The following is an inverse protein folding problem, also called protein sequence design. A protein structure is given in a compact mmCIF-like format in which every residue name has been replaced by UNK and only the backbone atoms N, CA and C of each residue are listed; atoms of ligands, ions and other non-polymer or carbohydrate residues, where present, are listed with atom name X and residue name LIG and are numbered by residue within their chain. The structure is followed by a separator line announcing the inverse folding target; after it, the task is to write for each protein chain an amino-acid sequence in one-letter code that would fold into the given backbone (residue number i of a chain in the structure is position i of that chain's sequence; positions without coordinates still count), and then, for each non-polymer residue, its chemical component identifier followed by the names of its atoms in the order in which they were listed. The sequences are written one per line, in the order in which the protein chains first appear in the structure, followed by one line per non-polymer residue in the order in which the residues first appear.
data_IF_086053725928
#
_entry.id   IF_086053725928
#
_cell.length_a   1.000
_cell.length_b   1.000
_cell.length_c   1.000
_cell.angle_alpha   90.00
_cell.angle_beta   90.00
_cell.angle_gamma   90.00
#
_symmetry.space_group_name_H-M   'P 1'
#
loop_
_entity.id
_entity.type
_entity.pdbx_description
1 polymer ?
#
# COMPACT_ATOMS: atom_id res chain seq x y z
N UNK A 1 1.01 60.48 -23.62
CA UNK A 1 1.71 58.75 -24.09
C UNK A 1 2.20 58.61 -23.70
N UNK A 2 2.03 57.26 -22.74
CA UNK A 2 3.00 57.01 -21.36
C UNK A 2 4.57 56.30 -22.33
N UNK A 3 5.59 56.51 -22.54
CA UNK A 3 6.66 55.61 -23.11
C UNK A 3 7.65 54.89 -22.36
N UNK A 4 7.17 54.89 -20.28
CA UNK A 4 7.72 53.71 -20.07
C UNK A 4 6.77 52.80 -19.30
N UNK A 5 4.98 52.52 -20.07
CA UNK A 5 4.54 51.65 -19.56
C UNK A 5 4.24 50.68 -20.85
N UNK A 6 5.07 50.90 -21.59
CA UNK A 6 5.37 49.83 -23.02
C UNK A 6 5.74 48.56 -22.63
N UNK A 7 5.68 47.41 -23.01
CA UNK A 7 5.89 46.04 -23.45
C UNK A 7 7.47 46.18 -24.06
N UNK A 8 7.41 46.91 -25.13
CA UNK A 8 9.04 47.15 -25.67
C UNK A 8 9.94 47.61 -24.83
N UNK A 9 9.81 48.35 -24.67
CA UNK A 9 9.95 49.06 -23.46
C UNK A 9 10.58 48.53 -22.32
N UNK A 10 9.70 47.39 -21.71
CA UNK A 10 9.93 46.77 -20.59
C UNK A 10 10.94 45.80 -21.22
N UNK A 11 11.41 44.99 -22.22
CA UNK A 11 11.68 44.17 -22.49
C UNK A 11 13.13 44.45 -22.53
N UNK A 12 13.16 45.63 -23.19
CA UNK A 12 14.59 46.98 -23.15
C UNK A 12 15.45 46.90 -21.92
N UNK A 13 14.92 47.48 -20.84
CA UNK A 13 14.69 47.69 -19.28
C UNK A 13 15.25 46.64 -18.36
N UNK A 14 14.75 44.91 -18.81
CA UNK A 14 14.42 43.64 -18.06
C UNK A 14 15.92 43.32 -18.73
N UNK A 15 16.71 43.76 -19.90
CA UNK A 15 17.87 43.41 -20.26
C UNK A 15 17.79 42.17 -21.28
N UNK A 16 16.24 41.74 -21.99
CA UNK A 16 16.55 40.55 -22.64
C UNK A 16 15.54 41.61 -24.22
N UNK A 17 16.59 42.14 -24.49
CA UNK A 17 16.50 43.24 -26.09
C UNK A 17 16.34 41.40 -27.17
N UNK A 18 14.91 41.41 -27.93
CA UNK A 18 14.81 40.86 -29.24
C UNK A 18 15.94 39.64 -29.06
N UNK A 19 15.31 38.39 -28.82
CA UNK A 19 15.72 36.86 -28.94
C UNK A 19 15.75 36.44 -30.10
N UNK A 20 15.65 37.39 -30.95
CA UNK A 20 15.98 37.28 -32.67
C UNK A 20 14.38 36.59 -33.21
N UNK A 21 13.77 35.56 -32.30
CA UNK A 21 12.30 34.83 -32.74
C UNK A 21 11.19 35.91 -32.37
N UNK A 22 11.09 37.22 -33.16
CA UNK A 22 9.96 37.88 -32.83
C UNK A 22 8.79 37.44 -33.07
N UNK A 23 8.38 36.28 -33.61
CA UNK A 23 7.04 35.35 -33.70
C UNK A 23 7.17 34.77 -32.61
N UNK A 24 8.13 34.04 -31.43
CA UNK A 24 7.77 33.00 -30.70
C UNK A 24 7.18 33.90 -29.33
N UNK A 25 6.18 34.90 -29.33
CA UNK A 25 5.38 35.70 -28.22
C UNK A 25 4.02 35.02 -27.70
N UNK A 26 4.03 34.37 -26.56
CA UNK A 26 2.77 33.97 -26.01
C UNK A 26 1.92 35.09 -25.89
N UNK A 27 0.61 35.29 -26.32
CA UNK A 27 -0.14 35.96 -26.49
C UNK A 27 -0.31 36.33 -25.04
N UNK A 28 -0.68 37.74 -24.59
CA UNK A 28 -0.79 37.94 -23.11
C UNK A 28 0.50 37.85 -22.15
N UNK A 29 1.16 37.51 -22.21
CA UNK A 29 2.70 38.31 -21.81
C UNK A 29 2.76 39.62 -21.21
N UNK A 30 3.27 40.13 -19.91
CA UNK A 30 2.86 41.59 -19.17
C UNK A 30 3.90 41.06 -17.84
N UNK A 31 4.16 41.88 -17.31
CA UNK A 31 4.86 42.41 -16.25
C UNK A 31 4.73 41.39 -15.33
N UNK A 32 3.08 41.07 -15.13
CA UNK A 32 2.87 40.08 -13.68
C UNK A 32 3.16 38.15 -14.15
N UNK A 33 2.97 38.41 -15.56
CA UNK A 33 2.80 36.75 -16.28
C UNK A 33 3.50 36.50 -17.33
N UNK A 34 4.63 35.53 -17.38
CA UNK A 34 5.67 35.28 -18.13
C UNK A 34 5.33 34.04 -18.69
N UNK A 35 5.78 34.00 -19.89
CA UNK A 35 5.14 33.12 -20.30
C UNK A 35 4.72 31.61 -20.16
N UNK A 36 5.75 30.90 -19.05
CA UNK A 36 5.66 29.55 -18.70
C UNK A 36 4.20 30.16 -17.80
N UNK A 37 4.03 31.04 -16.80
CA UNK A 37 2.97 31.06 -16.25
C UNK A 37 1.63 31.36 -17.03
N UNK A 38 1.22 31.97 -18.03
CA UNK A 38 0.75 31.83 -19.02
C UNK A 38 0.18 30.70 -19.63
N UNK A 39 1.11 29.83 -19.65
CA UNK A 39 1.24 28.44 -19.82
C UNK A 39 0.34 27.58 -19.05
N UNK A 40 0.39 27.52 -18.13
CA UNK A 40 0.05 27.13 -16.87
C UNK A 40 -1.19 27.21 -16.84
N UNK A 41 -1.31 29.06 -16.69
CA UNK A 41 -2.62 29.41 -17.07
C UNK A 41 -3.98 28.91 -17.84
N UNK A 42 -3.18 28.83 -19.11
CA UNK A 42 -4.26 28.55 -19.83
C UNK A 42 -4.70 26.50 -19.91
N UNK A 43 -3.96 26.32 -19.33
CA UNK A 43 -4.02 24.89 -18.98
C UNK A 43 -5.50 24.75 -18.48
N UNK A 44 -5.80 25.84 -17.61
CA UNK A 44 -6.97 25.47 -16.35
C UNK A 44 -8.06 25.91 -17.86
N UNK A 45 -7.95 26.54 -18.73
CA UNK A 45 -8.59 27.01 -19.71
C UNK A 45 -8.95 26.28 -21.20
N UNK A 46 -7.81 25.54 -20.96
CA UNK A 46 -7.52 24.01 -22.19
C UNK A 46 -8.22 22.79 -21.84
N UNK A 47 -8.69 22.36 -22.85
CA UNK A 47 -9.44 20.95 -22.86
C UNK A 47 -10.91 21.10 -22.96
N UNK A 48 -11.17 21.71 -23.95
CA UNK A 48 -12.70 21.67 -25.16
C UNK A 48 -11.68 21.72 -26.22
N UNK A 49 -12.98 21.03 -27.17
CA UNK A 49 -12.50 20.52 -28.63
C UNK A 49 -12.65 21.90 -29.46
N UNK A 50 -12.26 22.67 -30.87
CA UNK A 50 -12.45 23.75 -31.57
C UNK A 50 -13.25 22.97 -32.45
N UNK A 51 -14.33 23.44 -32.38
CA UNK A 51 -14.97 23.24 -34.06
C UNK A 51 -15.41 24.40 -34.93
N UNK A 52 -15.86 23.76 -36.17
CA UNK A 52 -16.24 24.74 -37.23
C UNK A 52 -17.66 24.79 -37.16
N UNK A 53 -18.23 26.12 -37.85
CA UNK A 53 -19.48 26.54 -37.73
C UNK A 53 -20.53 25.31 -38.17
N UNK A 54 -19.99 24.50 -38.66
CA UNK A 54 -20.81 22.98 -39.49
C UNK A 54 -20.83 22.34 -37.78
N UNK A 55 -20.32 21.91 -36.97
CA UNK A 55 -20.17 21.30 -35.71
C UNK A 55 -18.84 20.37 -36.00
N UNK A 56 -18.20 20.33 -37.03
CA UNK A 56 -17.10 19.22 -37.23
C UNK A 56 -15.87 19.83 -36.12
N UNK A 57 -15.00 18.55 -35.51
CA UNK A 57 -14.26 18.81 -34.73
C UNK A 57 -12.92 19.01 -35.57
N UNK A 58 -12.40 20.86 -35.80
CA UNK A 58 -11.03 21.18 -36.45
C UNK A 58 -9.92 20.63 -35.45
N UNK A 59 -9.99 21.15 -34.20
CA UNK A 59 -8.60 20.71 -33.07
C UNK A 59 -9.53 19.91 -31.89
N UNK A 60 -9.13 18.52 -31.55
CA UNK A 60 -9.26 17.57 -30.71
C UNK A 60 -8.95 18.82 -29.25
N UNK A 61 -9.34 17.82 -27.70
CA UNK A 61 -9.37 18.29 -27.05
C UNK A 61 -7.94 18.04 -26.61
N UNK A 62 -7.10 18.57 -25.81
CA UNK A 62 -5.92 17.83 -25.03
C UNK A 62 -5.83 16.75 -24.54
N UNK A 63 -4.83 16.14 -24.75
CA UNK A 63 -4.81 14.67 -24.51
C UNK A 63 -6.45 13.58 -25.00
N UNK A 64 -7.04 13.80 -26.21
CA UNK A 64 -7.97 13.31 -26.74
C UNK A 64 -8.07 13.12 -28.26
N UNK A 65 -6.44 13.20 -29.07
CA UNK A 65 -6.36 12.52 -30.43
C UNK A 65 -7.25 11.39 -30.64
N UNK A 66 -7.74 11.54 -31.69
CA UNK A 66 -8.36 10.28 -32.18
C UNK A 66 -7.39 8.92 -33.19
N UNK A 67 -6.32 9.40 -33.58
CA UNK A 67 -5.51 8.90 -34.52
C UNK A 67 -4.80 7.64 -33.34
N UNK A 68 -4.64 6.56 -34.08
CA UNK A 68 -4.65 5.26 -33.67
C UNK A 68 -2.66 5.54 -34.00
N UNK A 69 -1.91 4.99 -32.53
CA UNK A 69 -0.37 5.37 -32.82
C UNK A 69 0.31 4.14 -33.39
N UNK A 70 0.77 3.93 -34.55
CA UNK A 70 1.88 2.66 -34.87
C UNK A 70 2.68 1.83 -33.35
N UNK A 71 2.33 1.17 -32.72
CA UNK A 71 2.56 0.84 -31.46
C UNK A 71 3.54 -0.77 -32.10
N UNK A 72 4.54 -0.01 -32.36
CA UNK A 72 5.95 -1.66 -33.09
C UNK A 72 7.11 -1.00 -31.73
N UNK A 73 7.31 -2.34 -31.38
CA UNK A 73 8.98 -2.39 -30.71
C UNK A 73 9.77 -2.62 -31.07
N UNK A 74 10.76 -2.47 -31.68
CA UNK A 74 11.90 -2.45 -32.80
C UNK A 74 12.70 -3.47 -31.62
N UNK A 75 13.38 -5.06 -32.45
CA UNK A 75 13.99 -5.63 -31.81
C UNK A 75 15.73 -5.22 -31.50
N UNK A 76 15.69 -5.42 -30.52
CA UNK A 76 17.30 -5.13 -29.72
C UNK A 76 17.77 -5.83 -29.03
N UNK A 77 18.68 -5.58 -28.84
CA UNK A 77 19.95 -6.79 -27.82
C UNK A 77 19.90 -6.33 -26.51
N UNK A 78 19.79 -5.08 -26.67
CA UNK A 78 19.75 -4.92 -25.47
C UNK A 78 18.94 -4.74 -24.65
N UNK A 79 17.62 -5.20 -24.94
CA UNK A 79 16.14 -6.18 -24.32
C UNK A 79 16.78 -7.41 -23.21
N UNK A 80 17.57 -7.47 -23.66
CA UNK A 80 18.51 -8.97 -23.19
C UNK A 80 20.13 -8.94 -22.60
N UNK A 81 20.01 -7.70 -21.94
CA UNK A 81 21.16 -7.57 -21.31
C UNK A 81 20.20 -6.72 -19.73
N UNK A 82 21.15 -7.10 -19.03
CA UNK A 82 21.07 -6.92 -17.83
C UNK A 82 21.03 -5.67 -17.46
N UNK A 83 20.05 -5.07 -16.83
CA UNK A 83 19.63 -3.83 -16.85
C UNK A 83 20.03 -2.81 -15.59
N UNK A 84 20.13 -3.50 -14.44
CA UNK A 84 20.78 -3.26 -12.87
C UNK A 84 21.42 -4.84 -12.07
N UNK A 85 22.49 -4.51 -12.41
CA UNK A 85 23.68 -5.36 -11.42
C UNK A 85 24.09 -4.95 -10.63
N UNK A 86 24.50 -5.33 -8.97
CA UNK A 86 25.24 -5.24 -7.58
C UNK A 86 25.46 -6.53 -7.28
N UNK A 87 26.49 -6.10 -6.81
CA UNK A 87 27.65 -6.17 -6.39
C UNK A 87 27.38 -7.45 -4.79
N UNK A 88 27.75 -8.50 -4.55
CA UNK A 88 27.55 -9.36 -3.48
C UNK A 88 28.24 -8.30 -2.02
N UNK A 89 29.15 -8.02 -2.20
CA UNK A 89 29.98 -6.44 -0.92
C UNK A 89 29.17 -5.67 -0.53
N UNK A 90 28.54 -4.93 -1.99
CA UNK A 90 27.83 -4.14 -1.63
C UNK A 90 26.43 -3.97 -1.24
N UNK A 91 25.45 -5.60 -1.57
CA UNK A 91 24.55 -6.06 -0.78
C UNK A 91 24.66 -6.21 0.42
N UNK A 92 25.58 -6.73 0.80
CA UNK A 92 25.95 -6.96 2.29
C UNK A 92 26.17 -5.63 3.25
N UNK A 93 27.06 -4.97 2.95
CA UNK A 93 26.94 -3.43 3.51
C UNK A 93 26.08 -2.63 3.27
N UNK A 94 25.21 -2.53 2.41
CA UNK A 94 23.69 -2.27 2.47
C UNK A 94 22.53 -2.96 3.24
N UNK A 95 22.76 -4.42 3.78
CA UNK A 95 22.13 -4.58 4.74
C UNK A 95 22.32 -4.13 6.21
N UNK A 96 23.69 -4.32 6.07
CA UNK A 96 24.40 -3.84 7.64
C UNK A 96 23.82 -2.06 8.18
N UNK A 97 23.75 -1.21 6.88
CA UNK A 97 23.35 0.15 6.92
C UNK A 97 21.57 0.25 6.81
N UNK A 98 21.03 -0.42 6.46
CA UNK A 98 19.50 -0.13 6.23
C UNK A 98 19.21 -0.86 7.89
N UNK A 99 19.74 -2.10 8.79
CA UNK A 99 19.47 -2.54 9.57
C UNK A 99 19.62 -1.11 11.21
N UNK A 100 20.93 -0.70 10.51
CA UNK A 100 21.17 0.60 11.74
C UNK A 100 20.10 1.46 11.90
N UNK A 101 20.22 1.89 10.32
CA UNK A 101 19.16 3.12 10.04
C UNK A 101 17.43 2.69 9.98
N UNK A 102 16.99 1.29 9.92
CA UNK A 102 15.26 1.40 10.02
C UNK A 102 15.02 1.14 11.66
N UNK A 103 15.76 1.15 12.43
CA UNK A 103 15.66 1.33 13.76
C UNK A 103 15.66 2.38 14.84
N UNK A 104 16.36 3.82 13.92
CA UNK A 104 15.93 4.81 14.28
C UNK A 104 14.66 6.24 14.31
N UNK A 105 13.68 6.71 14.76
CA UNK A 105 12.76 6.92 15.09
C UNK A 105 13.27 8.66 14.38
N UNK A 106 14.41 9.13 14.86
CA UNK A 106 14.70 10.44 14.57
C UNK A 106 15.66 10.91 12.74
N UNK A 107 15.54 9.73 12.32
CA UNK A 107 16.48 9.74 11.03
C UNK A 107 15.38 9.85 9.81
N UNK A 108 14.86 10.59 8.90
CA UNK A 108 13.60 10.45 7.96
C UNK A 108 14.55 9.81 6.38
N UNK A 109 14.52 9.04 5.81
CA UNK A 109 14.54 8.86 4.65
C UNK A 109 14.09 9.56 3.36
N UNK A 110 14.97 11.07 3.26
CA UNK A 110 14.15 11.72 1.96
C UNK A 110 13.97 11.08 0.67
N UNK A 111 14.97 10.41 0.34
CA UNK A 111 15.49 9.97 -0.93
C UNK A 111 15.86 8.31 -1.36
N UNK A 112 14.79 7.68 -1.20
CA UNK A 112 15.37 6.46 -1.63
C UNK A 112 16.13 6.19 -2.97
N UNK A 113 17.11 5.56 -3.10
CA UNK A 113 17.69 4.99 -4.36
C UNK A 113 16.57 3.84 -4.75
N UNK A 114 17.07 3.72 -5.87
CA UNK A 114 16.16 2.91 -6.45
C UNK A 114 16.71 1.23 -6.14
N UNK A 115 16.82 0.76 -4.78
CA UNK A 115 17.35 -0.46 -4.38
C UNK A 115 16.73 -1.38 -4.45
N UNK A 116 16.94 -2.86 -4.91
CA UNK A 116 16.42 -4.16 -4.79
C UNK A 116 15.61 -4.66 -3.30
N UNK A 117 15.08 -3.94 -2.34
CA UNK A 117 14.73 -4.18 -1.13
C UNK A 117 13.79 -5.98 -1.01
N UNK A 118 13.78 -6.56 -2.14
CA UNK A 118 13.16 -7.83 -1.98
C UNK A 118 14.51 -8.56 -1.41
N UNK A 119 15.87 -8.55 -1.70
CA UNK A 119 17.02 -9.15 -1.86
C UNK A 119 17.58 -8.68 -0.05
N UNK A 120 17.13 -7.55 0.46
CA UNK A 120 17.45 -7.20 1.92
C UNK A 120 17.10 -8.65 3.11
N UNK A 121 15.35 -8.54 3.21
CA UNK A 121 14.65 -9.12 3.74
C UNK A 121 14.35 -10.78 3.24
N UNK A 122 15.84 -11.48 3.04
CA UNK A 122 15.94 -12.58 3.16
C UNK A 122 15.56 -13.09 4.86
N UNK A 123 14.01 -14.01 4.68
CA UNK A 123 13.34 -14.97 5.32
C UNK A 123 12.80 -14.88 6.88
N UNK A 124 13.07 -13.26 6.96
CA UNK A 124 12.02 -12.79 8.43
C UNK A 124 10.55 -13.25 8.53
N UNK A 125 10.57 -14.07 7.86
CA UNK A 125 8.46 -14.21 8.38
C UNK A 125 8.85 -15.61 8.84
N UNK A 126 8.45 -15.72 9.77
CA UNK A 126 8.39 -16.91 11.02
C UNK A 126 6.99 -18.05 10.02
N UNK A 127 6.39 -17.52 9.17
CA UNK A 127 5.61 -18.37 8.70
C UNK A 127 6.30 -18.75 7.12
N UNK A 128 7.47 -18.87 6.68
CA UNK A 128 7.89 -19.30 5.64
C UNK A 128 8.57 -21.19 6.07
N UNK A 129 8.64 -21.19 7.11
CA UNK A 129 8.97 -22.50 7.72
C UNK A 129 7.63 -23.11 8.08
N UNK A 130 6.40 -22.83 8.55
CA UNK A 130 5.41 -23.29 8.47
C UNK A 130 4.62 -23.92 7.11
N UNK A 131 4.65 -22.38 6.29
CA UNK A 131 3.97 -23.08 4.75
C UNK A 131 5.20 -23.72 4.27
N UNK A 132 6.08 -23.86 3.99
CA UNK A 132 7.06 -24.90 3.85
C UNK A 132 6.91 -26.05 4.33
N UNK A 133 6.90 -26.64 5.50
CA UNK A 133 6.44 -27.50 6.70
C UNK A 133 4.95 -28.17 5.45
N UNK A 134 3.94 -27.19 5.74
CA UNK A 134 2.87 -27.82 4.94
C UNK A 134 2.51 -28.26 3.67
N UNK A 135 3.51 -27.21 3.14
CA UNK A 135 3.60 -27.30 1.51
C UNK A 135 4.00 -28.80 1.31
N UNK A 136 5.51 -29.24 1.91
CA UNK A 136 6.00 -30.57 2.08
C UNK A 136 4.89 -31.61 2.48
N UNK A 137 3.91 -31.08 3.56
CA UNK A 137 2.92 -32.74 3.81
C UNK A 137 2.10 -32.68 2.85
N UNK A 138 1.88 -31.31 2.04
CA UNK A 138 1.02 -31.79 0.82
C UNK A 138 1.08 -32.52 -0.26
N UNK A 139 2.59 -32.22 -0.71
CA UNK A 139 3.48 -32.71 -1.77
C UNK A 139 3.50 -34.51 -1.64
N UNK A 140 3.72 -34.72 -0.22
CA UNK A 140 4.47 -35.95 0.18
C UNK A 140 2.96 -37.00 0.38
N UNK A 141 1.71 -35.90 1.09
CA UNK A 141 0.49 -36.95 1.14
C UNK A 141 -0.43 -35.88 0.76
N UNK A 142 -0.83 -35.53 -0.42
CA UNK A 142 -1.99 -34.96 -1.42
C UNK A 142 -3.29 -35.37 -0.48
N UNK A 143 -4.24 -34.93 -0.52
CA UNK A 143 -5.20 -35.18 -0.38
C UNK A 143 -6.81 -36.13 -0.73
N UNK A 144 -6.44 -36.26 -1.97
CA UNK A 144 -6.87 -37.42 -2.78
C UNK A 144 -6.31 -38.84 -2.78
N UNK A 145 -5.00 -38.73 -2.20
CA UNK A 145 -4.22 -39.95 -1.49
C UNK A 145 -4.32 -40.21 0.15
N UNK A 146 -4.65 -39.36 0.80
CA UNK A 146 -4.56 -39.61 2.41
C UNK A 146 -5.94 -39.76 2.83
N UNK A 147 -7.37 -39.43 2.27
CA UNK A 147 -8.82 -39.32 2.68
C UNK A 147 -9.62 -39.70 1.35
N UNK A 148 -10.75 -40.34 1.42
CA UNK A 148 -11.51 -40.53 0.55
C UNK A 148 -11.83 -42.48 -0.22
N UNK A 149 -12.03 -42.66 -1.48
CA UNK A 149 -12.15 -43.88 -1.52
C UNK A 149 -10.84 -44.47 -2.29
N UNK A 150 -9.95 -43.29 -2.92
CA UNK A 150 -8.68 -43.62 -3.43
C UNK A 150 -7.58 -44.15 -2.48
N UNK A 151 -7.80 -43.56 -0.83
CA UNK A 151 -6.91 -43.68 0.29
C UNK A 151 -6.21 -44.50 0.36
N UNK A 152 -4.81 -44.28 0.05
CA UNK A 152 -3.60 -45.13 -0.11
C UNK A 152 -2.61 -45.13 1.40
N UNK A 153 -3.40 -44.35 2.48
CA UNK A 153 -2.66 -44.12 3.39
C UNK A 153 -2.92 -45.00 4.86
N UNK A 154 -2.34 -45.86 4.92
CA UNK A 154 -2.98 -47.26 5.65
C UNK A 154 -2.40 -46.93 7.37
N UNK A 155 -1.61 -46.32 7.42
CA UNK A 155 -1.31 -45.88 9.12
C UNK A 155 -0.60 -44.56 9.24
N UNK A 156 -0.91 -44.11 10.44
CA UNK A 156 -0.85 -42.67 10.78
C UNK A 156 0.14 -42.37 11.17
N UNK A 157 1.19 -41.57 11.03
CA UNK A 157 2.47 -40.53 11.45
C UNK A 157 2.39 -40.65 12.94
N UNK A 158 2.91 -41.05 13.89
CA UNK A 158 2.38 -40.32 15.53
C UNK A 158 4.13 -40.19 15.93
N UNK A 159 3.74 -38.86 16.66
CA UNK A 159 5.27 -38.51 17.11
C UNK A 159 5.59 -39.30 18.47
N UNK A 160 4.79 -40.24 18.83
CA UNK A 160 5.46 -40.80 20.10
C UNK A 160 5.89 -41.66 19.51
N UNK A 161 6.45 -42.76 20.59
CA UNK A 161 7.50 -43.67 20.31
C UNK A 161 6.97 -45.17 21.09
N UNK A 162 6.60 -44.90 22.35
CA UNK A 162 5.93 -45.75 23.41
C UNK A 162 4.45 -45.46 23.66
N UNK A 163 3.72 -46.40 24.14
CA UNK A 163 2.46 -45.87 24.74
C UNK A 163 2.29 -45.23 25.60
N UNK A 164 3.00 -45.53 26.58
CA UNK A 164 3.12 -44.29 27.76
C UNK A 164 3.04 -43.22 27.62
N UNK A 165 4.15 -42.69 26.89
CA UNK A 165 4.35 -41.25 26.02
C UNK A 165 2.93 -40.49 25.51
N UNK A 166 2.52 -41.85 24.54
CA UNK A 166 1.37 -41.47 24.42
C UNK A 166 0.25 -41.21 25.47
N UNK A 167 -0.17 -42.06 26.56
CA UNK A 167 -0.88 -41.84 27.82
C UNK A 167 -0.56 -40.39 28.52
N UNK A 168 0.69 -39.88 28.39
CA UNK A 168 1.03 -39.00 29.42
C UNK A 168 0.84 -37.45 28.14
N UNK A 169 0.83 -37.74 27.01
CA UNK A 169 0.62 -36.38 26.24
C UNK A 169 -0.59 -36.28 26.13
N UNK A 170 -1.58 -36.63 26.21
CA UNK A 170 -3.00 -37.19 26.16
C UNK A 170 -3.31 -36.67 27.46
N UNK A 171 -3.26 -36.93 28.31
CA UNK A 171 -3.22 -36.21 29.65
C UNK A 171 -2.94 -34.72 29.85
N UNK A 172 -1.54 -34.39 29.49
CA UNK A 172 -1.26 -32.94 29.28
C UNK A 172 -2.23 -31.99 28.10
N UNK A 173 -3.20 -32.78 26.75
CA UNK A 173 -3.48 -32.11 26.47
C UNK A 173 -4.93 -31.89 26.95
N UNK A 174 -5.54 -33.19 27.35
CA UNK A 174 -6.66 -33.22 28.10
C UNK A 174 -6.35 -31.74 29.62
N UNK A 175 -5.96 -31.68 30.19
CA UNK A 175 -5.22 -30.79 31.50
C UNK A 175 -5.31 -29.24 30.25
N UNK A 176 -4.16 -29.26 29.24
CA UNK A 176 -4.19 -27.98 28.53
C UNK A 176 -5.95 -27.72 27.57
N UNK A 177 -6.84 -28.93 27.54
CA UNK A 177 -8.31 -28.52 26.91
C UNK A 177 -9.01 -27.84 27.88
N UNK A 178 -8.84 -28.43 29.34
CA UNK A 178 -10.17 -28.48 30.92
C UNK A 178 -9.70 -26.52 30.70
N UNK A 179 -8.01 -26.45 30.84
CA UNK A 179 -7.44 -24.91 31.37
C UNK A 179 -8.18 -24.36 30.33
N UNK A 180 -8.29 -24.34 29.00
CA UNK A 180 -9.06 -23.66 27.98
C UNK A 180 -10.22 -23.17 28.15
N UNK A 181 -11.53 -24.09 28.62
CA UNK A 181 -12.80 -24.55 28.40
C UNK A 181 -12.98 -23.33 29.81
N UNK A 182 -11.88 -23.59 31.18
CA UNK A 182 -12.26 -23.22 32.45
C UNK A 182 -11.54 -21.39 32.11
N UNK A 183 -11.10 -20.96 31.18
CA UNK A 183 -10.67 -19.48 30.62
C UNK A 183 -11.65 -18.91 29.73
N UNK A 184 -12.75 -20.21 29.22
CA UNK A 184 -14.36 -19.28 29.36
C UNK A 184 -15.06 -18.61 30.69
N UNK A 185 -14.97 -18.91 31.55
CA UNK A 185 -15.40 -18.89 32.60
C UNK A 185 -15.06 -17.49 33.63
N UNK A 186 -15.38 -16.22 34.34
CA UNK A 186 -14.83 -16.04 35.42
C UNK A 186 -14.62 -17.04 36.60
N UNK A 187 -14.44 -16.21 38.28
CA UNK A 187 -14.17 -16.89 39.41
C UNK A 187 -15.48 -16.75 39.59
N UNK A 188 -16.47 -16.18 39.46
CA UNK A 188 -17.61 -15.92 40.56
C UNK A 188 -18.93 -17.09 38.97
N UNK A 189 -18.29 -17.99 38.00
CA UNK A 189 -18.93 -18.95 36.88
C UNK A 189 -19.62 -18.33 36.07
N UNK A 190 -19.96 -16.70 36.29
CA UNK A 190 -20.58 -15.83 34.71
C UNK A 190 -19.16 -16.02 33.64
N UNK A 191 -19.84 -16.66 32.40
CA UNK A 191 -19.04 -17.13 31.27
C UNK A 191 -18.22 -15.69 30.92
N UNK A 192 -17.22 -15.87 30.31
CA UNK A 192 -16.09 -14.47 29.84
C UNK A 192 -16.73 -14.02 28.70
N UNK A 193 -17.78 -13.42 28.48
CA UNK A 193 -17.87 -12.15 27.06
C UNK A 193 -16.46 -11.47 26.54
N UNK A 194 -15.82 -11.91 26.05
CA UNK A 194 -14.86 -11.55 24.93
C UNK A 194 -16.03 -11.48 23.75
N UNK A 195 -15.95 -9.39 23.96
CA UNK A 195 -16.48 -9.10 23.30
C UNK A 195 -16.62 -9.23 21.49
N UNK A 196 -16.38 -10.51 21.00
CA UNK A 196 -16.39 -10.86 19.55
C UNK A 196 -16.99 -12.42 19.50
N UNK A 197 -17.08 -13.04 20.60
CA UNK A 197 -17.84 -14.40 21.17
C UNK A 197 -19.20 -14.53 21.23
N UNK A 198 -19.81 -14.51 20.47
CA UNK A 198 -21.27 -14.66 20.15
C UNK A 198 -21.83 -16.06 20.86
N UNK A 199 -20.65 -17.00 20.74
CA UNK A 199 -21.15 -18.30 21.05
C UNK A 199 -21.66 -18.98 21.96
N UNK A 200 -21.20 -18.12 23.43
CA UNK A 200 -21.61 -18.53 24.70
C UNK A 200 -22.49 -17.74 24.77
N UNK A 201 -23.36 -17.58 24.37
CA UNK A 201 -25.28 -16.42 24.48
C UNK A 201 -26.20 -17.36 23.60
N UNK A 202 -25.92 -18.16 22.75
CA UNK A 202 -26.45 -18.60 21.87
C UNK A 202 -27.61 -19.77 23.06
N UNK A 203 -26.38 -20.35 23.58
CA UNK A 203 -26.92 -21.61 24.44
C UNK A 203 -28.08 -21.49 25.66
N UNK A 204 -28.57 -19.80 25.74
CA UNK A 204 -29.25 -19.34 26.74
C UNK A 204 -30.48 -19.04 25.91
N UNK A 205 -30.60 -19.01 24.52
CA UNK A 205 -31.72 -18.66 23.89
C UNK A 205 -31.86 -16.93 24.03
N UNK A 206 -30.69 -16.30 24.43
CA UNK A 206 -30.76 -15.05 24.44
C UNK A 206 -29.90 -13.77 23.60
N UNK A 207 -31.20 -13.54 22.66
CA UNK A 207 -30.28 -13.00 21.18
C UNK A 207 -29.55 -11.75 22.13
N UNK A 208 -27.86 -11.68 21.76
CA UNK A 208 -27.59 -10.30 22.48
C UNK A 208 -28.20 -8.82 21.37
N UNK A 209 -28.22 -7.62 21.96
CA UNK A 209 -28.92 -6.90 21.35
C UNK A 209 -28.36 -6.52 20.11
N UNK A 210 -28.73 -5.63 19.08
CA UNK A 210 -27.84 -5.81 17.87
C UNK A 210 -27.18 -4.56 18.06
N UNK A 211 -26.01 -4.93 17.92
CA UNK A 211 -24.75 -3.85 17.63
C UNK A 211 -25.60 -2.24 17.23
N UNK A 212 -25.62 -1.29 17.63
CA UNK A 212 -26.09 0.48 17.05
C UNK A 212 -25.21 0.86 15.69
N UNK A 213 -25.91 1.27 15.20
CA UNK A 213 -25.29 1.54 13.72
C UNK A 213 -24.23 2.85 14.10
N UNK A 214 -24.81 3.13 14.54
CA UNK A 214 -23.48 4.56 15.28
C UNK A 214 -21.85 3.93 15.72
N UNK A 215 -21.82 2.90 16.12
CA UNK A 215 -20.80 2.03 16.51
C UNK A 215 -19.67 1.87 15.54
N UNK A 216 -20.48 2.12 14.19
CA UNK A 216 -19.78 1.37 12.72
C UNK A 216 -19.60 2.72 11.84
N UNK A 217 -19.85 3.99 12.58
CA UNK A 217 -19.21 5.11 12.17
C UNK A 217 -17.72 5.63 12.27
N UNK A 218 -17.15 6.24 10.96
CA UNK A 218 -15.51 6.38 10.92
C UNK A 218 -14.99 5.33 10.27
N UNK A 219 -15.91 3.87 10.07
CA UNK A 219 -15.58 2.46 9.39
C UNK A 219 -15.41 2.84 8.19
N UNK A 220 -16.37 3.63 7.17
CA UNK A 220 -17.01 3.67 6.35
C UNK A 220 -15.93 3.61 4.72
N UNK A 221 -16.42 3.22 3.25
CA UNK A 221 -16.09 3.46 2.51
C UNK A 221 -15.28 4.68 2.34
N UNK A 222 -16.11 5.62 2.17
CA UNK A 222 -15.82 7.01 1.95
C UNK A 222 -14.72 7.76 2.52
N UNK A 223 -14.96 7.55 3.79
CA UNK A 223 -14.09 8.04 4.71
C UNK A 223 -12.48 7.08 4.10
N UNK A 224 -12.14 6.03 4.39
CA UNK A 224 -10.49 5.35 3.87
C UNK A 224 -10.83 5.75 2.85
N UNK A 225 -11.89 5.82 1.68
CA UNK A 225 -11.34 6.36 0.43
C UNK A 225 -10.94 8.00 0.27
N UNK A 226 -10.97 8.60 1.36
CA UNK A 226 -10.70 10.27 1.60
C UNK A 226 -9.12 10.11 2.57
N UNK A 227 -9.04 9.03 3.27
CA UNK A 227 -8.14 8.83 4.30
C UNK A 227 -6.54 8.90 2.67
N UNK A 228 -7.13 7.38 2.47
CA UNK A 228 -5.43 7.21 1.40
C UNK A 228 -5.49 8.29 -0.06
N UNK A 229 -6.26 8.93 -0.19
CA UNK A 229 -6.23 10.26 -1.09
C UNK A 229 -5.29 11.51 -0.36
N UNK A 230 -5.20 11.95 1.30
CA UNK A 230 -4.40 12.40 1.25
C UNK A 230 -3.44 11.96 2.15
N UNK A 231 -2.99 10.60 2.08
CA UNK A 231 -2.02 9.87 2.56
C UNK A 231 -0.84 9.81 1.25
N UNK A 232 -1.52 9.68 -0.18
CA UNK A 232 -1.00 9.98 -1.23
C UNK A 232 -0.34 11.31 -1.84
N UNK A 233 -1.32 12.31 -1.68
CA UNK A 233 -1.03 13.53 -1.91
C UNK A 233 -0.33 14.14 -0.65
N UNK A 234 -0.20 13.82 0.74
CA UNK A 234 0.69 14.60 1.48
C UNK A 234 2.28 14.19 1.46
N UNK A 235 2.56 15.11 1.67
CA UNK A 235 4.61 14.85 1.78
C UNK A 235 4.87 14.60 3.43
N UNK A 236 3.90 14.76 4.41
CA UNK A 236 4.19 14.85 5.76
C UNK A 236 2.66 14.47 6.07
N UNK A 237 2.99 13.44 7.14
CA UNK A 237 1.67 12.87 7.97
C UNK A 237 2.05 13.15 9.36
N UNK A 238 1.15 13.73 9.92
CA UNK A 238 1.27 14.28 11.53
C UNK A 238 -0.08 12.96 11.90
N UNK A 239 0.09 11.84 13.03
CA UNK A 239 -0.55 11.64 13.44
C UNK A 239 -1.38 12.27 15.00
N UNK A 240 -2.18 12.99 14.91
CA UNK A 240 -2.56 14.29 16.31
C UNK A 240 -3.20 12.86 17.18
N UNK A 241 -2.92 12.20 18.19
CA UNK A 241 -3.32 11.69 19.65
C UNK A 241 -3.87 12.49 20.85
N UNK A 242 -4.93 11.75 21.35
CA UNK A 242 -5.75 12.53 22.47
C UNK A 242 -4.24 12.22 23.67
N UNK A 243 -4.14 13.12 24.25
CA UNK A 243 -3.11 13.16 25.97
C UNK A 243 -4.09 11.81 26.72
N UNK A 244 -5.09 12.15 26.86
CA UNK A 244 -5.69 11.15 27.86
C UNK A 244 -5.84 9.81 27.98
N UNK A 245 -5.53 8.98 26.37
CA UNK A 245 -5.27 7.79 26.14
C UNK A 245 -4.86 7.29 25.01
N UNK A 246 -3.48 8.20 25.06
CA UNK A 246 -3.09 8.15 23.64
C UNK A 246 -2.51 6.64 23.27
N UNK A 247 -2.64 5.69 23.72
CA UNK A 247 -2.61 4.33 23.28
C UNK A 247 -3.84 3.62 22.75
N UNK A 248 -4.65 3.94 23.05
CA UNK A 248 -6.52 3.62 22.52
C UNK A 248 -6.67 4.21 21.33
N UNK A 249 -6.13 5.72 21.21
CA UNK A 249 -6.59 6.87 20.36
C UNK A 249 -5.39 6.21 19.25
N UNK A 250 -4.62 5.41 19.47
CA UNK A 250 -3.19 5.40 18.58
C UNK A 250 -4.05 4.13 17.33
N UNK A 251 -3.81 4.87 15.69
CA UNK A 251 -4.19 3.88 15.26
C UNK A 251 -2.90 3.02 14.33
N UNK A 252 -2.71 1.69 14.97
CA UNK A 252 -1.53 0.62 14.20
C UNK A 252 -1.41 0.12 12.89
N UNK A 253 -3.16 -0.37 12.53
CA UNK A 253 -3.35 -0.07 10.95
C UNK A 253 -2.74 0.50 9.99
N UNK A 254 -2.41 2.09 10.44
CA UNK A 254 -2.29 3.11 9.08
C UNK A 254 -0.61 3.12 9.56
N UNK A 255 -0.33 2.96 10.95
CA UNK A 255 1.40 3.60 11.16
C UNK A 255 2.23 1.57 11.02
N UNK A 256 2.82 1.44 10.12
CA UNK A 256 3.34 -0.03 9.97
C UNK A 256 4.64 -0.50 11.18
#
# INVERSE_FOLDING_TARGET
MGTGKKEASRKERQGKPKDGMGNVKTKGENFYRDAKKLKTLNMFKDGKARRNAQGEITVSASYQSRDLPTARIEPNRKWFANSRVISQEALTSFRDAVAERASDPYQVLLKTNKLPMSLIRDGDGINGLKQHQAKMAIETSPFNDTFGPKAQRKRVKLGVSSLEDFAGESARSQDSYSRKNDEGFHADGSAIVRGDDTAAVEDLGLLTTSRESVFSKGQSKRIWNELYKVIDSSDVIIHVLDSRDPNGTRCRSVLL
#
